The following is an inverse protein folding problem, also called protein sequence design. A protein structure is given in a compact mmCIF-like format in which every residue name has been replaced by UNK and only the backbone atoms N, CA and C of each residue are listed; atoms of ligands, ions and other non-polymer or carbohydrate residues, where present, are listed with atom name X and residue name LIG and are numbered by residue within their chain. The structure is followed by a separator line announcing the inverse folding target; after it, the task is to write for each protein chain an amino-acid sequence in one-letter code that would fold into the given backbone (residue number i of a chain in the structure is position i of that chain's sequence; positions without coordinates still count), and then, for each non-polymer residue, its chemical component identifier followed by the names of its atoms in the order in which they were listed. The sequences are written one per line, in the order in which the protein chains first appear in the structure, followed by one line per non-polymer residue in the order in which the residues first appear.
data_IF_492507187776
#
_entry.id   IF_492507187776
#
_cell.length_a   1.000
_cell.length_b   1.000
_cell.length_c   1.000
_cell.angle_alpha   90.00
_cell.angle_beta   90.00
_cell.angle_gamma   90.00
#
_symmetry.space_group_name_H-M   'P 1'
#
loop_
_entity.id
_entity.type
_entity.pdbx_description
1 polymer ?
#
# COMPACT_ATOMS: atom_id res chain seq x y z
N UNK A 1 -5.02 -24.48 1.42
CA UNK A 1 -5.10 -23.59 2.89
C UNK A 1 -5.99 -23.94 3.71
N UNK A 2 -5.50 -24.21 4.72
CA UNK A 2 -5.77 -24.56 6.15
C UNK A 2 -6.84 -23.42 7.06
N UNK A 3 -7.86 -23.67 7.76
CA UNK A 3 -8.50 -22.77 8.45
C UNK A 3 -7.60 -21.68 8.79
N UNK A 4 -6.29 -21.67 9.13
CA UNK A 4 -5.47 -20.51 10.41
C UNK A 4 -5.23 -19.48 9.25
N UNK A 5 -5.08 -19.90 7.78
CA UNK A 5 -4.73 -19.30 6.98
C UNK A 5 -5.76 -18.67 6.20
N UNK A 6 -7.16 -19.09 6.64
CA UNK A 6 -8.56 -18.16 6.01
C UNK A 6 -8.27 -17.26 7.13
N UNK A 7 -8.43 -17.34 8.15
CA UNK A 7 -8.70 -16.18 9.89
C UNK A 7 -7.18 -15.22 9.51
N UNK A 8 -6.32 -15.66 9.15
CA UNK A 8 -5.02 -14.30 8.77
C UNK A 8 -5.62 -13.56 7.39
N UNK A 9 -5.96 -14.09 6.19
CA UNK A 9 -6.41 -13.25 4.96
C UNK A 9 -7.61 -12.78 5.05
N UNK A 10 -8.83 -13.01 6.45
CA UNK A 10 -9.59 -12.65 6.23
C UNK A 10 -9.05 -11.05 7.56
N UNK A 11 -8.51 -11.04 8.76
CA UNK A 11 -8.31 -10.14 9.50
C UNK A 11 -7.59 -9.66 8.52
N UNK A 12 -6.22 -9.87 7.74
CA UNK A 12 -5.53 -8.80 7.32
C UNK A 12 -6.32 -8.04 5.75
N UNK A 13 -6.94 -8.89 5.26
CA UNK A 13 -8.06 -8.17 4.07
C UNK A 13 -8.62 -7.06 4.91
N UNK A 14 -9.59 -7.34 5.71
CA UNK A 14 -10.53 -6.43 6.26
C UNK A 14 -9.82 -5.13 6.73
N UNK A 15 -8.61 -5.34 7.62
CA UNK A 15 -7.41 -4.12 7.93
C UNK A 15 -7.20 -2.92 7.21
N UNK A 16 -6.78 -4.40 5.92
CA UNK A 16 -6.07 -3.45 4.83
C UNK A 16 -7.52 -2.32 4.23
N UNK A 17 -8.87 -2.65 3.96
CA UNK A 17 -10.01 -2.05 3.93
C UNK A 17 -10.09 -1.32 4.84
N UNK A 18 -10.52 -1.36 6.27
CA UNK A 18 -10.30 -0.95 7.49
C UNK A 18 -9.46 0.62 7.38
N UNK A 19 -7.87 0.45 6.81
CA UNK A 19 -7.09 1.73 6.74
C UNK A 19 -7.38 2.83 5.44
N UNK A 20 -8.37 2.23 4.71
CA UNK A 20 -9.20 2.72 3.04
C UNK A 20 -10.12 3.53 4.07
N UNK A 21 -11.04 2.71 3.92
CA UNK A 21 -11.90 3.73 4.77
C UNK A 21 -11.84 5.05 5.94
N UNK A 22 -11.08 4.58 6.98
CA UNK A 22 -10.36 5.79 7.28
C UNK A 22 -9.81 7.02 6.74
N UNK A 23 -9.39 6.98 5.41
CA UNK A 23 -8.66 7.77 4.58
C UNK A 23 -9.24 8.57 3.69
N UNK A 24 -10.80 7.93 3.44
CA UNK A 24 -11.77 8.53 2.52
C UNK A 24 -13.47 8.84 3.46
N UNK A 25 -13.45 8.34 4.77
CA UNK A 25 -14.36 8.93 4.79
C UNK A 25 -13.94 8.85 7.00
N UNK A 26 -15.82 9.61 7.48
CA UNK A 26 -15.40 9.70 8.66
C UNK A 26 -15.39 8.74 9.84
N UNK A 27 -15.43 7.02 9.39
CA UNK A 27 -15.86 6.01 10.15
C UNK A 27 -14.42 5.40 10.69
N UNK A 28 -14.59 4.49 11.63
CA UNK A 28 -13.01 3.89 11.97
C UNK A 28 -12.42 5.16 12.85
N UNK A 29 -12.56 5.98 13.09
CA UNK A 29 -11.70 7.06 13.48
C UNK A 29 -11.15 7.85 12.24
N UNK A 30 -11.78 7.52 10.82
CA UNK A 30 -11.39 8.96 9.83
C UNK A 30 -11.54 9.99 9.87
N UNK A 31 -11.12 11.17 9.63
CA UNK A 31 -11.13 12.50 9.44
C UNK A 31 -12.00 13.02 7.90
N UNK A 32 -12.31 11.75 7.06
CA UNK A 32 -12.72 12.19 5.59
C UNK A 32 -12.00 12.22 4.45
N UNK A 33 -12.15 12.42 3.23
CA UNK A 33 -11.92 12.84 2.50
C UNK A 33 -10.18 14.08 2.58
N UNK A 34 -10.85 15.24 3.29
CA UNK A 34 -10.35 16.18 3.29
C UNK A 34 -8.93 15.91 4.28
N UNK A 35 -9.46 15.09 5.26
CA UNK A 35 -8.20 14.71 6.25
C UNK A 35 -6.98 13.93 5.89
N UNK A 36 -7.61 12.95 4.53
CA UNK A 36 -6.68 12.22 3.65
C UNK A 36 -5.93 12.82 2.81
N UNK A 37 -6.38 13.62 1.92
CA UNK A 37 -5.95 14.74 1.26
C UNK A 37 -4.85 15.50 2.30
N UNK A 38 -4.84 16.00 3.51
CA UNK A 38 -3.82 16.68 4.55
C UNK A 38 -2.63 15.70 4.69
N UNK A 39 -3.07 14.85 5.11
CA UNK A 39 -2.41 13.32 5.36
C UNK A 39 -1.29 13.30 4.23
N UNK A 40 -2.11 12.49 2.63
CA UNK A 40 -0.89 12.27 1.89
C UNK A 40 -0.23 13.84 1.68
N UNK A 41 -0.56 15.12 1.83
CA UNK A 41 -0.02 16.46 1.59
C UNK A 41 1.34 16.78 2.51
N UNK A 42 0.79 15.89 3.68
CA UNK A 42 2.29 16.10 4.89
C UNK A 42 3.36 15.02 4.44
N UNK A 43 2.80 13.94 4.15
CA UNK A 43 3.74 12.81 3.72
C UNK A 43 4.25 13.20 2.46
N UNK A 44 4.21 14.42 1.98
CA UNK A 44 4.79 14.60 0.96
C UNK A 44 4.41 14.51 -0.99
N UNK A 45 3.05 14.28 -1.15
CA UNK A 45 2.67 13.69 -2.36
C UNK A 45 1.87 14.68 -2.89
N UNK A 46 2.32 14.49 -4.10
CA UNK A 46 1.17 15.52 -5.24
C UNK A 46 0.25 14.72 -5.19
N UNK A 47 -0.79 15.58 -6.12
CA UNK A 47 -2.23 14.94 -6.67
C UNK A 47 -3.61 15.49 -5.54
N UNK A 48 -2.96 15.86 -4.14
CA UNK A 48 -4.31 16.40 -3.53
C UNK A 48 -5.25 15.08 -2.85
N UNK A 49 -6.49 15.80 -3.07
CA UNK A 49 -7.70 15.08 -3.37
C UNK A 49 -7.50 13.89 -3.90
N UNK A 50 -7.04 13.62 -5.08
CA UNK A 50 -6.66 12.52 -6.19
C UNK A 50 -6.13 11.55 -6.14
N UNK A 51 -5.22 11.52 -5.26
CA UNK A 51 -4.23 10.64 -4.05
C UNK A 51 -4.79 9.98 -3.33
N UNK A 52 -5.11 10.41 -2.50
CA UNK A 52 -6.31 10.27 -1.69
C UNK A 52 -6.74 9.41 -1.49
N UNK A 53 -8.27 9.73 -2.44
CA UNK A 53 -9.24 8.84 -3.52
C UNK A 53 -8.70 7.45 -3.53
N UNK A 54 -7.68 7.64 -4.89
CA UNK A 54 -6.53 6.31 -5.13
C UNK A 54 -6.06 5.63 -4.37
N UNK A 55 -5.41 6.22 -3.00
CA UNK A 55 -4.73 5.01 -2.06
C UNK A 55 -5.90 4.50 -1.15
N UNK A 56 -7.23 5.25 -0.55
CA UNK A 56 -8.06 4.55 0.27
C UNK A 56 -9.41 3.80 -0.48
N UNK A 57 -9.29 4.26 -1.84
CA UNK A 57 -10.07 3.11 -2.99
C UNK A 57 -8.95 2.03 -3.34
N UNK A 58 -7.88 2.13 -3.38
CA UNK A 58 -6.92 0.99 -3.57
C UNK A 58 -6.96 -0.04 -2.61
N UNK A 59 -7.07 0.65 -1.29
CA UNK A 59 -6.95 -0.03 -0.01
C UNK A 59 -8.20 -0.78 0.27
N UNK A 60 -9.39 -0.27 0.04
CA UNK A 60 -10.69 -1.08 0.37
C UNK A 60 -10.90 -2.20 -0.77
N UNK A 61 -10.85 -1.70 -1.58
CA UNK A 61 -10.61 -2.56 -2.98
C UNK A 61 -9.74 -3.64 -2.46
N UNK A 62 -8.51 -3.56 -2.72
CA UNK A 62 -7.18 -4.86 -1.78
C UNK A 62 -7.52 -5.65 -1.34
N UNK A 63 -8.43 -4.42 -0.15
CA UNK A 63 -8.81 -5.35 1.59
C UNK A 63 -9.73 -6.53 0.98
N UNK A 64 -10.86 -6.07 0.79
CA UNK A 64 -12.27 -6.67 0.50
C UNK A 64 -11.86 -8.06 -0.40
N UNK A 65 -11.22 -7.46 -1.46
CA UNK A 65 -10.75 -9.13 -2.36
C UNK A 65 -9.99 -9.82 -1.94
N UNK A 66 -8.85 -9.39 -1.34
CA UNK A 66 -8.31 -10.03 -0.73
C UNK A 66 -8.88 -11.30 0.15
N UNK A 67 -10.03 -10.45 1.32
CA UNK A 67 -10.61 -11.26 2.19
C UNK A 67 -11.17 -12.13 1.78
N UNK A 68 -12.14 -11.97 0.84
CA UNK A 68 -13.30 -12.43 0.22
C UNK A 68 -12.24 -13.69 -1.01
N UNK A 69 -11.30 -13.76 -1.02
CA UNK A 69 -10.31 -14.42 -1.71
C UNK A 69 -10.62 -14.46 -3.37
N UNK A 70 -11.00 -12.95 -3.48
CA UNK A 70 -11.06 -12.95 -5.39
C UNK A 70 -10.37 -12.54 -5.88
N UNK A 71 -9.42 -12.77 -7.25
CA UNK A 71 -8.54 -12.45 -7.57
C UNK A 71 -7.37 -12.52 -6.80
N UNK A 72 -7.08 -13.74 -5.78
CA UNK A 72 -6.21 -13.51 -5.01
C UNK A 72 -5.00 -12.58 -5.21
N UNK A 73 -3.86 -13.40 -6.31
CA UNK A 73 -2.59 -12.83 -6.61
C UNK A 73 -2.60 -11.16 -6.81
N UNK A 74 -4.05 -10.74 -7.68
CA UNK A 74 -3.88 -9.59 -8.08
C UNK A 74 -4.45 -8.89 -6.73
N UNK A 75 -5.29 -8.97 -6.15
CA UNK A 75 -5.57 -8.43 -4.29
C UNK A 75 -4.66 -8.37 -3.57
N UNK A 76 -3.69 -9.18 -3.73
CA UNK A 76 -2.40 -9.57 -2.60
C UNK A 76 -1.08 -8.33 -3.46
N UNK A 77 -1.23 -7.92 -5.11
CA UNK A 77 -0.48 -7.46 -5.52
C UNK A 77 -0.88 -6.07 -5.04
N UNK A 78 -2.31 -5.30 -5.11
CA UNK A 78 -2.64 -4.53 -4.62
C UNK A 78 -2.58 -3.94 -3.51
N UNK A 79 -2.50 -4.78 -2.59
CA UNK A 79 -2.07 -4.80 -1.26
C UNK A 79 -0.88 -4.48 -0.85
N UNK A 80 0.11 -5.26 -1.25
CA UNK A 80 1.21 -5.54 -1.15
C UNK A 80 1.97 -3.68 -1.71
N UNK A 81 1.37 -3.26 -2.49
CA UNK A 81 1.98 -2.05 -3.40
C UNK A 81 1.33 -0.85 -2.65
N UNK A 82 0.03 -0.65 -2.02
CA UNK A 82 -0.30 0.43 -1.12
C UNK A 82 0.45 0.20 0.65
N UNK A 83 0.72 -0.75 0.60
CA UNK A 83 1.57 -1.17 2.22
C UNK A 83 3.07 -0.91 1.85
N UNK A 84 3.38 -1.12 0.80
CA UNK A 84 5.02 -0.58 0.58
C UNK A 84 4.76 0.76 0.17
N UNK A 85 4.51 1.49 -0.17
CA UNK A 85 4.03 3.20 -0.44
C UNK A 85 3.96 3.65 1.33
N UNK A 86 2.96 2.95 1.67
CA UNK A 86 2.99 3.27 3.77
C UNK A 86 4.57 3.33 4.19
N UNK A 87 4.98 2.16 3.38
CA UNK A 87 6.19 1.63 4.66
C UNK A 87 7.22 2.81 4.02
N UNK A 88 7.51 3.11 3.02
CA UNK A 88 8.76 4.37 2.50
C UNK A 88 8.08 5.76 2.96
N UNK A 89 6.83 6.03 3.23
CA UNK A 89 6.64 7.15 4.08
C UNK A 89 7.29 6.95 5.29
N UNK A 90 6.97 5.87 6.18
CA UNK A 90 7.22 5.64 7.83
C UNK A 90 8.81 5.47 7.87
N UNK A 91 9.73 5.54 6.65
CA UNK A 91 10.74 4.59 6.54
C UNK A 91 11.89 5.45 7.27
N UNK A 92 11.65 7.08 7.43
CA UNK A 92 12.60 8.05 7.93
C UNK A 92 12.62 7.38 9.56
N UNK A 93 11.04 7.20 9.93
CA UNK A 93 10.88 6.69 11.35
C UNK A 93 11.43 5.60 12.51
N UNK A 94 12.31 5.26 11.30
CA UNK A 94 12.94 3.49 11.74
C UNK A 94 12.07 2.32 11.54
N UNK A 95 12.24 1.54 12.30
CA UNK A 95 11.62 0.10 12.05
C UNK A 95 10.15 0.36 13.09
N UNK A 96 10.27 0.40 14.04
CA UNK A 96 9.36 0.13 15.32
C UNK A 96 8.22 0.72 15.07
N UNK A 97 7.00 0.39 14.91
CA UNK A 97 5.42 0.35 15.21
C UNK A 97 5.16 1.44 16.49
N UNK A 98 5.59 1.19 17.43
CA UNK A 98 5.77 2.26 18.45
C UNK A 98 6.49 3.51 18.17
N UNK A 99 7.31 3.89 16.86
CA UNK A 99 7.68 5.60 16.97
C UNK A 99 6.99 5.61 15.40
N UNK A 100 6.20 5.45 15.04
CA UNK A 100 5.29 5.60 13.49
C UNK A 100 6.11 4.51 12.69
N UNK A 101 7.04 3.48 12.81
CA UNK A 101 7.97 2.75 11.76
C UNK A 101 7.00 2.13 10.78
N UNK A 102 8.12 1.61 10.08
CA UNK A 102 7.64 0.95 8.86
C UNK A 102 7.09 -0.29 8.97
N UNK A 103 7.62 -0.89 10.12
CA UNK A 103 7.38 -2.14 11.00
C UNK A 103 5.81 -3.12 10.67
N UNK A 104 4.83 -2.53 10.68
CA UNK A 104 3.05 -2.72 10.57
C UNK A 104 3.22 -2.94 8.90
N UNK A 105 3.66 -2.41 7.96
CA UNK A 105 3.50 -2.27 6.75
C UNK A 105 4.21 -3.24 6.18
N UNK A 106 5.71 -3.73 6.71
CA UNK A 106 6.45 -4.37 5.99
C UNK A 106 5.47 -5.91 6.51
N UNK A 107 5.15 -5.94 7.75
CA UNK A 107 4.70 -7.56 7.84
C UNK A 107 3.46 -7.84 6.89
N UNK A 108 2.52 -6.38 6.97
CA UNK A 108 1.61 -6.42 5.73
C UNK A 108 1.46 -6.75 4.20
N UNK A 109 2.55 -6.89 4.07
CA UNK A 109 3.02 -7.08 2.94
C UNK A 109 3.90 -8.63 2.96
N UNK A 110 4.45 -8.55 4.26
CA UNK A 110 4.96 -10.23 3.65
C UNK A 110 3.71 -11.65 3.94
N UNK A 111 2.71 -11.01 4.59
CA UNK A 111 1.63 -11.54 5.08
C UNK A 111 1.15 -11.72 3.53
N UNK A 112 0.74 -10.59 2.98
CA UNK A 112 0.06 -10.51 1.52
C UNK A 112 1.06 -11.58 0.29
N UNK A 113 2.29 -11.65 0.33
CA UNK A 113 3.01 -12.35 -0.13
C UNK A 113 3.13 -13.99 0.04
N UNK A 114 2.90 -14.13 1.55
CA UNK A 114 2.67 -15.67 1.61
C UNK A 114 1.21 -16.36 1.49
N UNK A 115 -0.09 -15.13 1.57
CA UNK A 115 -0.94 -15.37 1.04
C UNK A 115 -1.14 -15.72 -0.61
N UNK A 116 -0.08 -14.87 -1.52
CA UNK A 116 -0.31 -15.26 -2.71
C UNK A 116 0.41 -16.34 -3.24
N UNK A 117 1.31 -16.68 -2.60
CA UNK A 117 2.26 -17.89 -2.48
C UNK A 117 1.35 -19.37 -2.07
N UNK A 118 0.27 -19.17 -1.40
CA UNK A 118 -0.51 -20.24 -0.41
C UNK A 118 -2.18 -20.55 -0.99
N UNK A 119 -2.17 -18.85 -2.10
CA UNK A 119 -3.15 -18.91 -3.15
C UNK A 119 -4.86 -18.89 -2.41
N UNK A 120 -5.59 -19.04 -3.03
CA UNK A 120 -7.19 -18.68 -2.44
C UNK A 120 -7.76 -19.29 -1.77
N UNK A 121 -7.25 -20.46 -1.33
CA UNK A 121 -8.01 -22.00 -0.56
C UNK A 121 -9.42 -22.38 -0.87
N UNK A 122 -9.86 -23.08 -0.31
CA UNK A 122 -11.41 -23.64 -0.49
C UNK A 122 -12.24 -22.86 -0.12
N UNK A 123 -12.39 -21.95 0.72
CA UNK A 123 -13.20 -20.81 1.15
C UNK A 123 -12.84 -19.93 0.73
N UNK A 124 -13.28 -19.71 -0.50
CA UNK A 124 -12.71 -18.39 -1.38
C UNK A 124 -13.76 -18.16 -2.45
N UNK A 125 -13.58 -16.95 -2.73
CA UNK A 125 -14.61 -16.74 -4.04
C UNK A 125 -14.43 -17.28 -5.24
N UNK A 126 -13.05 -17.46 -5.15
CA UNK A 126 -11.96 -17.80 -6.73
C UNK A 126 -12.83 -19.05 -6.39
N UNK A 127 -12.97 -19.86 -5.40
CA UNK A 127 -13.00 -21.03 -6.12
C UNK A 127 -14.56 -21.58 -5.93
N UNK A 128 -15.59 -20.64 -5.47
CA UNK A 128 -16.64 -20.56 -5.73
C UNK A 128 -17.18 -20.32 -7.27
N UNK A 129 -16.07 -19.55 -7.80
CA UNK A 129 -16.45 -19.66 -9.36
C UNK A 129 -15.83 -20.49 -10.41
N UNK A 130 -15.40 -21.06 -10.06
CA UNK A 130 -14.66 -22.18 -10.48
C UNK A 130 -13.50 -22.51 -10.25
N UNK A 131 -12.84 -23.51 -9.42
CA UNK A 131 -11.25 -23.79 -9.05
C UNK A 131 -10.08 -23.29 -9.86
N UNK A 132 -10.15 -22.16 -9.59
CA UNK A 132 -8.94 -21.29 -9.88
C UNK A 132 -7.41 -21.66 -9.03
N UNK A 133 -6.74 -22.28 -9.73
CA UNK A 133 -5.44 -22.79 -9.75
C UNK A 133 -4.06 -22.24 -9.83
N UNK A 134 -3.84 -20.83 -9.38
CA UNK A 134 -2.81 -19.73 -9.73
C UNK A 134 -1.26 -20.52 -9.78
N UNK A 135 -0.76 -20.22 -11.09
CA UNK A 135 0.46 -21.46 -11.42
C UNK A 135 1.27 -20.59 -10.23
N UNK A 136 2.49 -21.20 -10.04
CA UNK A 136 3.41 -20.22 -9.33
C UNK A 136 4.19 -18.96 -9.70
N UNK A 137 4.07 -18.97 -10.82
CA UNK A 137 5.22 -17.79 -11.28
C UNK A 137 4.09 -16.28 -11.28
N UNK A 138 2.73 -16.56 -11.74
CA UNK A 138 1.56 -15.71 -11.28
C UNK A 138 1.95 -15.14 -9.91
N UNK A 139 1.84 -15.60 -8.67
CA UNK A 139 2.05 -15.63 -7.47
C UNK A 139 3.84 -14.39 -7.50
N UNK A 140 4.62 -15.48 -8.06
CA UNK A 140 6.14 -14.72 -7.91
C UNK A 140 6.51 -13.31 -8.93
N UNK A 141 5.10 -13.11 -9.95
CA UNK A 141 5.13 -11.92 -10.48
C UNK A 141 4.40 -10.91 -9.19
N UNK A 142 3.59 -11.16 -8.45
CA UNK A 142 2.71 -10.58 -7.65
C UNK A 142 3.40 -10.28 -6.81
N UNK A 143 4.20 -11.20 -6.28
CA UNK A 143 5.50 -10.41 -4.93
C UNK A 143 6.15 -9.14 -5.79
N UNK A 144 6.95 -9.42 -6.94
CA UNK A 144 7.60 -8.30 -7.37
C UNK A 144 6.77 -7.07 -8.16
N UNK A 145 5.72 -7.13 -8.52
CA UNK A 145 4.91 -6.04 -9.33
C UNK A 145 4.26 -5.06 -7.48
N UNK A 146 4.37 -6.04 -6.76
CA UNK A 146 3.17 -5.02 -5.73
C UNK A 146 4.36 -4.05 -4.77
N UNK A 147 5.62 -4.47 -4.25
CA UNK A 147 6.52 -3.42 -4.18
C UNK A 147 6.67 -3.04 -5.39
N UNK A 148 6.51 -3.24 -6.28
CA UNK A 148 7.59 -2.66 -7.37
C UNK A 148 6.56 -1.11 -8.15
N UNK A 149 4.90 -1.67 -8.16
CA UNK A 149 4.13 -0.71 -8.32
C UNK A 149 4.09 -0.02 -7.25
N UNK A 150 4.10 0.26 -5.76
CA UNK A 150 4.11 0.99 -5.07
C UNK A 150 5.23 2.09 -4.72
N UNK A 151 6.54 1.44 -4.59
CA UNK A 151 7.98 2.13 -4.88
C UNK A 151 7.72 3.38 -6.25
N UNK A 152 6.99 2.84 -7.86
CA UNK A 152 7.15 3.31 -8.60
C UNK A 152 6.18 4.93 -8.36
N UNK A 153 4.91 4.16 -7.79
CA UNK A 153 3.65 4.95 -7.10
C UNK A 153 4.68 6.68 -6.31
N UNK A 154 4.98 5.56 -5.26
CA UNK A 154 6.04 6.59 -4.14
C UNK A 154 6.88 7.99 -5.21
N UNK A 155 7.91 6.96 -5.99
CA UNK A 155 8.55 7.62 -6.62
C UNK A 155 7.84 9.12 -7.82
N UNK A 156 7.35 8.47 -8.61
CA UNK A 156 5.66 9.55 -9.20
C UNK A 156 5.50 10.43 -8.93
N UNK A 157 4.93 10.34 -7.61
CA UNK A 157 3.75 10.75 -6.70
C UNK A 157 4.49 11.80 -5.54
N UNK A 158 6.15 11.88 -5.39
CA UNK A 158 6.63 12.68 -4.31
C UNK A 158 6.44 13.97 -4.60
N UNK A 159 6.65 14.74 -3.77
CA UNK A 159 7.00 16.73 -4.11
C UNK A 159 8.60 16.45 -4.19
N UNK A 160 9.12 17.24 -5.17
CA UNK A 160 10.28 17.62 -4.62
C UNK A 160 10.37 18.77 -3.43
N UNK A 161 11.39 18.21 -2.47
CA UNK A 161 11.75 19.72 -1.30
C UNK A 161 11.62 20.90 -2.18
N UNK A 162 10.94 21.79 -1.65
CA UNK A 162 11.71 23.05 -2.33
C UNK A 162 12.37 23.49 -1.25
N UNK A 163 13.85 23.79 -1.87
CA UNK A 163 14.77 23.89 -1.26
C UNK A 163 15.78 23.05 -1.02
N UNK A 164 17.02 22.81 -1.86
CA UNK A 164 18.22 22.71 -1.24
C UNK A 164 18.86 23.99 -1.53
N UNK A 165 19.30 24.52 -0.33
CA UNK A 165 19.99 26.51 -0.34
C UNK A 165 21.53 26.11 -1.05
N UNK A 166 21.90 25.09 -1.54
CA UNK A 166 23.22 24.79 -1.74
C UNK A 166 22.77 25.33 -3.25
N UNK A 167 22.06 24.79 -4.22
CA UNK A 167 22.08 25.21 -6.16
C UNK A 167 22.57 26.97 -5.64
N UNK A 168 21.76 27.69 -5.05
CA UNK A 168 22.01 29.09 -5.65
C UNK A 168 23.04 30.02 -4.82
N UNK A 169 24.26 29.16 -4.68
CA UNK A 169 25.41 30.02 -4.49
C UNK A 169 26.15 29.93 -5.63
N UNK A 170 26.46 29.07 -6.28
CA UNK A 170 27.01 28.83 -7.31
C UNK A 170 27.03 29.56 -8.76
N UNK A 171 25.47 29.78 -9.02
CA UNK A 171 25.57 30.77 -9.97
C UNK A 171 25.71 32.62 -9.31
N UNK A 172 25.62 32.66 -8.69
CA UNK A 172 26.05 34.33 -8.79
C UNK A 172 27.85 34.12 -8.97
N UNK A 173 28.48 33.38 -8.04
CA UNK A 173 29.74 33.28 -8.20
C UNK A 173 30.43 33.35 -9.65
N UNK A 174 29.83 32.86 -10.49
CA UNK A 174 30.37 32.77 -11.37
C UNK A 174 29.90 33.57 -12.94
N UNK A 175 29.32 35.01 -12.17
CA UNK A 175 29.36 36.35 -13.56
C UNK A 175 30.10 37.43 -13.01
N UNK A 176 31.15 37.31 -12.06
CA UNK A 176 31.97 38.17 -11.80
C UNK A 176 33.22 38.12 -12.15
N UNK A 177 33.51 37.05 -12.70
CA UNK A 177 35.05 36.87 -13.39
C UNK A 177 35.18 36.97 -14.80
#
# INVERSE_FOLDING_TARGET
MDSGLLVLRLVVGLLIAGHGVQKVSFRLGGSGLAGGTEEFRRDGFRGGRLTALAAGGSQIGAGLFLAAGLLTPLAATAAMGVMTVAGTVKWHNGLWVQHDGYEYPSVLVAVAAALALTGPGKWSLDHALGPVTWPLWVSLAAIVIGPGTGLATRAVLRRPTAGDPTNGRTRHAQAAD
#
